data_IF_533759179980
#
_entry.id   IF_533759179980
#
_cell.length_a   1.000
_cell.length_b   1.000
_cell.length_c   1.000
_cell.angle_alpha   90.00
_cell.angle_beta   90.00
_cell.angle_gamma   90.00
#
_symmetry.space_group_name_H-M   'P 1'
#
loop_
_entity.id
_entity.type
_entity.pdbx_description
1 polymer ?
#
# COMPACT_ATOMS: atom_id res chain seq x y z
N UNK A 1 -1.87 -28.29 -19.72
CA UNK A 1 -0.35 -28.95 -19.33
C UNK A 1 0.73 -28.11 -20.12
N UNK A 2 1.42 -27.08 -19.34
CA UNK A 2 2.44 -26.72 -19.97
C UNK A 2 3.40 -27.01 -20.98
N UNK A 3 3.72 -26.98 -21.78
CA UNK A 3 4.58 -27.24 -23.04
C UNK A 3 5.69 -27.51 -22.63
N UNK A 4 6.71 -26.68 -21.56
CA UNK A 4 7.61 -27.05 -21.12
C UNK A 4 8.07 -27.78 -20.08
N UNK A 5 9.01 -28.35 -19.12
CA UNK A 5 9.04 -28.58 -17.97
C UNK A 5 10.07 -27.45 -17.45
N UNK A 6 9.57 -26.84 -16.37
CA UNK A 6 10.62 -25.18 -16.20
C UNK A 6 10.62 -25.27 -14.70
N UNK A 7 11.66 -24.87 -14.14
CA UNK A 7 12.20 -25.12 -12.72
C UNK A 7 12.71 -23.56 -12.27
N UNK A 8 12.12 -23.18 -11.32
CA UNK A 8 12.59 -21.72 -10.72
C UNK A 8 13.32 -21.97 -9.75
N UNK A 9 14.85 -21.53 -10.18
CA UNK A 9 15.78 -22.03 -9.25
C UNK A 9 16.51 -21.19 -8.30
N UNK A 10 16.21 -19.89 -8.78
CA UNK A 10 16.46 -18.69 -7.92
C UNK A 10 14.76 -17.98 -7.51
N UNK A 11 14.13 -17.47 -6.49
CA UNK A 11 13.22 -16.21 -6.88
C UNK A 11 13.84 -15.19 -7.02
N UNK A 12 14.70 -14.51 -6.39
CA UNK A 12 15.06 -13.38 -6.59
C UNK A 12 14.30 -12.29 -5.40
N UNK A 13 14.31 -10.75 -5.62
CA UNK A 13 14.22 -10.38 -4.37
C UNK A 13 13.61 -9.29 -4.66
N UNK A 14 12.54 -8.82 -4.10
CA UNK A 14 11.27 -7.77 -4.40
C UNK A 14 12.37 -5.91 -3.88
N UNK A 15 12.36 -5.40 -4.75
CA UNK A 15 13.14 -3.87 -4.58
C UNK A 15 12.61 -3.05 -4.55
N UNK A 16 12.36 -2.43 -3.37
CA UNK A 16 11.34 -1.05 -3.64
C UNK A 16 11.14 0.29 -4.59
N UNK A 17 12.58 0.35 -5.30
CA UNK A 17 12.39 1.60 -6.14
C UNK A 17 12.23 1.20 -7.24
N UNK A 18 12.57 -0.98 -7.65
CA UNK A 18 11.83 -0.97 -8.88
C UNK A 18 10.53 -1.42 -9.01
N UNK A 19 10.11 -1.43 -7.76
CA UNK A 19 8.61 -2.56 -7.76
C UNK A 19 7.46 -1.72 -7.40
N UNK A 20 8.25 -0.51 -6.88
CA UNK A 20 7.00 0.35 -6.22
C UNK A 20 7.37 2.02 -6.36
N UNK A 21 8.46 1.86 -7.23
CA UNK A 21 8.69 3.52 -7.85
C UNK A 21 8.26 3.44 -9.53
N UNK A 22 8.72 4.81 -10.51
CA UNK A 22 8.20 5.41 -11.35
C UNK A 22 7.66 4.67 -12.34
N UNK A 23 9.23 3.33 -12.78
CA UNK A 23 8.75 2.59 -13.53
C UNK A 23 8.37 0.99 -13.21
N UNK A 24 7.96 1.20 -11.93
CA UNK A 24 7.43 0.00 -11.67
C UNK A 24 6.48 -0.95 -12.56
N UNK A 25 5.59 -0.47 -13.66
CA UNK A 25 4.65 -1.34 -14.44
C UNK A 25 5.39 -2.26 -14.90
N UNK A 26 7.09 -2.19 -15.36
CA UNK A 26 7.78 -2.94 -16.12
C UNK A 26 8.22 -4.12 -14.89
N UNK A 27 8.00 -3.85 -13.74
CA UNK A 27 8.17 -5.32 -12.72
C UNK A 27 6.98 -5.52 -12.52
N UNK A 28 6.15 -5.44 -12.83
CA UNK A 28 4.79 -6.44 -12.52
C UNK A 28 4.14 -6.73 -14.12
N UNK A 29 3.81 -8.15 -14.36
CA UNK A 29 3.05 -8.68 -15.20
C UNK A 29 1.70 -9.42 -14.43
N UNK A 30 0.74 -9.53 -15.72
CA UNK A 30 -0.29 -10.49 -14.99
C UNK A 30 -0.30 -11.84 -15.50
N UNK A 31 -0.86 -12.66 -14.60
CA UNK A 31 -0.92 -13.29 -14.35
C UNK A 31 -2.60 -14.20 -14.61
N UNK A 32 -3.12 -15.17 -15.26
CA UNK A 32 -3.88 -15.97 -15.49
C UNK A 32 -4.93 -17.04 -14.33
N UNK A 33 -4.05 -16.60 -13.04
CA UNK A 33 -3.66 -17.41 -12.46
C UNK A 33 -4.43 -16.27 -11.05
N UNK A 34 -5.84 -16.03 -10.36
CA UNK A 34 -5.81 -15.18 -9.05
C UNK A 34 -4.99 -15.78 -8.33
N UNK A 35 -4.35 -14.96 -7.32
CA UNK A 35 -3.96 -15.23 -6.11
C UNK A 35 -4.81 -15.00 -5.16
N UNK A 36 -5.03 -15.76 -4.04
CA UNK A 36 -5.33 -15.46 -2.28
C UNK A 36 -6.47 -14.66 -2.45
N UNK A 37 -6.11 -13.62 -3.02
CA UNK A 37 -6.66 -12.27 -2.92
C UNK A 37 -7.38 -11.59 -4.02
N UNK A 38 -7.22 -12.39 -5.32
CA UNK A 38 -7.87 -12.10 -6.25
C UNK A 38 -7.49 -11.18 -7.35
N UNK A 39 -6.17 -10.81 -6.74
CA UNK A 39 -5.18 -10.03 -7.40
C UNK A 39 -4.55 -10.61 -8.85
N UNK A 40 -4.58 -10.19 -10.08
CA UNK A 40 -4.20 -10.82 -11.73
C UNK A 40 -2.51 -10.32 -11.69
N UNK A 41 -1.98 -8.95 -10.58
CA UNK A 41 -0.18 -9.13 -11.30
C UNK A 41 0.48 -9.82 -9.92
N UNK A 42 1.74 -10.22 -10.54
CA UNK A 42 2.64 -10.94 -9.84
C UNK A 42 3.99 -9.97 -10.20
N UNK A 43 5.48 -9.98 -9.56
CA UNK A 43 6.07 -9.47 -9.51
C UNK A 43 6.85 -10.49 -10.23
N UNK A 44 7.98 -9.37 -11.32
CA UNK A 44 9.23 -10.27 -11.60
C UNK A 44 10.02 -9.66 -10.77
N UNK A 45 10.88 -11.01 -10.29
CA UNK A 45 11.95 -10.35 -9.29
C UNK A 45 13.47 -10.04 -9.95
N UNK A 46 13.73 -9.07 -9.57
CA UNK A 46 15.15 -9.17 -9.50
C UNK A 46 15.94 -10.42 -8.97
N UNK A 47 16.95 -11.03 -9.74
CA UNK A 47 17.71 -12.64 -9.49
C UNK A 47 16.94 -13.39 -9.99
N UNK A 48 15.55 -13.39 -10.17
CA UNK A 48 14.85 -14.29 -10.49
C UNK A 48 15.55 -15.42 -11.94
N UNK A 49 15.49 -16.59 -11.23
CA UNK A 49 16.43 -17.21 -12.09
C UNK A 49 15.35 -18.69 -12.55
N UNK A 50 14.98 -18.84 -13.90
CA UNK A 50 14.60 -20.57 -14.00
C UNK A 50 15.37 -21.19 -15.10
N UNK A 51 15.00 -22.37 -15.41
CA UNK A 51 15.75 -23.01 -16.03
C UNK A 51 14.46 -24.30 -16.70
N UNK A 52 15.00 -24.04 -18.06
CA UNK A 52 14.23 -25.16 -19.03
C UNK A 52 14.96 -26.19 -19.95
N UNK A 53 14.59 -27.32 -19.91
CA UNK A 53 15.58 -27.84 -20.96
C UNK A 53 14.97 -28.07 -22.26
N UNK A 54 15.44 -27.68 -23.43
CA UNK A 54 15.52 -27.36 -24.94
C UNK A 54 16.32 -28.02 -25.90
N UNK A 55 15.98 -29.18 -26.91
CA UNK A 55 16.83 -30.07 -27.09
C UNK A 55 17.52 -30.70 -26.34
N UNK A 56 17.10 -31.45 -25.55
CA UNK A 56 18.69 -31.88 -24.17
C UNK A 56 19.02 -30.89 -24.01
N UNK A 57 19.21 -29.64 -23.55
CA UNK A 57 20.27 -28.21 -23.48
C UNK A 57 19.41 -27.82 -22.31
N UNK A 58 19.83 -27.45 -21.13
CA UNK A 58 19.87 -26.37 -19.90
C UNK A 58 19.90 -25.25 -20.68
N UNK A 59 18.60 -24.84 -20.62
CA UNK A 59 19.01 -22.72 -20.67
C UNK A 59 18.30 -22.44 -19.64
N UNK A 60 18.64 -21.66 -18.66
CA UNK A 60 18.90 -20.63 -17.80
C UNK A 60 18.63 -19.26 -17.94
N UNK A 61 17.64 -18.62 -18.06
CA UNK A 61 17.35 -17.57 -17.54
C UNK A 61 17.04 -16.57 -16.27
N UNK A 62 17.47 -15.61 -16.15
CA UNK A 62 18.30 -14.18 -15.03
C UNK A 62 17.46 -13.24 -15.23
N UNK A 63 16.48 -12.49 -14.53
CA UNK A 63 16.21 -11.59 -14.49
C UNK A 63 17.53 -10.53 -14.09
N UNK A 64 18.08 -9.77 -14.75
CA UNK A 64 18.86 -7.88 -13.98
C UNK A 64 18.26 -7.26 -14.46
N UNK A 65 18.96 -6.05 -14.17
CA UNK A 65 19.40 -5.20 -14.14
C UNK A 65 19.45 -4.05 -15.22
N UNK A 66 18.82 -3.80 -16.37
CA UNK A 66 19.45 -3.17 -17.46
C UNK A 66 21.06 -2.03 -17.28
N UNK A 67 21.48 -2.32 -18.05
CA UNK A 67 22.72 -1.45 -17.46
C UNK A 67 22.77 -0.47 -18.05
N UNK A 68 22.58 0.01 -18.98
CA UNK A 68 21.68 1.62 -20.00
C UNK A 68 21.03 2.11 -19.35
N UNK A 69 19.51 1.37 -18.56
CA UNK A 69 18.35 1.44 -17.96
C UNK A 69 18.22 1.15 -16.53
N UNK A 70 18.70 1.44 -15.66
CA UNK A 70 18.21 0.62 -14.23
C UNK A 70 17.22 0.43 -13.41
N UNK A 71 15.96 0.94 -14.70
CA UNK A 71 14.85 1.09 -14.16
C UNK A 71 13.76 -0.40 -14.83
N UNK A 72 14.20 -0.53 -15.95
CA UNK A 72 13.92 -1.84 -16.34
C UNK A 72 13.96 -3.32 -16.40
N UNK A 73 13.24 -4.15 -16.25
CA UNK A 73 14.31 -5.40 -16.29
C UNK A 73 14.73 -5.89 -17.94
N UNK A 74 16.07 -6.70 -17.15
CA UNK A 74 16.65 -7.14 -18.54
C UNK A 74 16.95 -8.81 -18.31
N UNK A 75 16.80 -9.52 -19.69
CA UNK A 75 16.62 -11.55 -19.28
C UNK A 75 17.94 -11.33 -19.74
N UNK A 76 18.79 -12.23 -19.06
CA UNK A 76 19.84 -12.66 -19.39
C UNK A 76 19.19 -13.82 -19.52
N UNK A 77 20.00 -14.28 -20.33
CA UNK A 77 19.97 -16.28 -20.93
C UNK A 77 21.05 -16.81 -21.43
N UNK A 78 21.23 -18.02 -20.87
CA UNK A 78 23.05 -18.56 -21.19
C UNK A 78 22.30 -20.40 -21.54
N UNK A 79 23.12 -21.05 -21.81
CA UNK A 79 23.30 -22.13 -22.19
C UNK A 79 24.35 -22.70 -22.98
N UNK A 80 25.25 -23.38 -22.12
CA UNK A 80 26.85 -24.32 -22.38
C UNK A 80 27.94 -23.04 -22.26
N UNK A 81 28.24 -21.52 -21.24
CA UNK A 81 28.89 -20.71 -21.65
C UNK A 81 28.45 -19.79 -22.50
N UNK A 82 27.20 -19.84 -23.49
CA UNK A 82 27.14 -19.00 -24.40
C UNK A 82 26.05 -17.96 -23.93
N UNK A 83 25.70 -16.78 -23.94
CA UNK A 83 24.79 -16.05 -23.51
C UNK A 83 24.35 -15.05 -24.53
N UNK A 84 23.27 -14.64 -24.49
CA UNK A 84 22.29 -13.65 -24.59
C UNK A 84 21.59 -12.62 -24.07
N UNK A 85 21.57 -11.32 -24.04
CA UNK A 85 20.86 -10.57 -23.54
C UNK A 85 19.66 -9.69 -24.49
N UNK A 86 18.38 -9.68 -23.80
CA UNK A 86 17.17 -8.61 -24.37
C UNK A 86 16.38 -8.35 -23.29
N UNK A 87 15.67 -6.69 -23.73
CA UNK A 87 14.24 -6.45 -22.92
C UNK A 87 13.49 -7.45 -22.64
N UNK A 88 13.22 -8.12 -23.27
CA UNK A 88 12.18 -9.53 -23.18
C UNK A 88 12.79 -11.24 -23.22
N UNK A 89 12.04 -12.03 -22.52
CA UNK A 89 12.90 -13.05 -22.29
C UNK A 89 12.46 -14.01 -23.90
N UNK A 90 11.69 -13.78 -24.27
CA UNK A 90 11.45 -14.71 -25.19
C UNK A 90 12.37 -13.94 -26.31
N UNK A 91 12.66 -13.14 -26.92
CA UNK A 91 13.56 -12.74 -27.31
C UNK A 91 15.39 -13.24 -26.70
N UNK A 92 15.43 -13.01 -25.69
CA UNK A 92 16.50 -13.78 -25.19
C UNK A 92 16.97 -15.15 -25.37
N UNK A 93 15.88 -15.90 -24.75
CA UNK A 93 15.88 -17.23 -25.22
C UNK A 93 15.81 -17.82 -26.59
N UNK A 94 15.21 -16.91 -27.73
CA UNK A 94 15.36 -17.58 -29.04
C UNK A 94 16.16 -16.64 -29.95
N UNK A 95 16.77 -15.87 -29.49
CA UNK A 95 18.52 -15.43 -30.11
C UNK A 95 19.94 -15.91 -29.30
N UNK A 96 19.51 -16.76 -28.17
CA UNK A 96 20.47 -17.53 -27.59
C UNK A 96 20.81 -19.20 -28.25
N UNK A 97 19.37 -19.37 -28.64
CA UNK A 97 18.95 -20.75 -29.12
C UNK A 97 19.56 -20.77 -30.81
N UNK A 98 19.27 -19.92 -31.39
CA UNK A 98 19.90 -19.66 -32.83
C UNK A 98 21.13 -19.50 -32.78
N UNK A 99 21.95 -18.66 -31.69
CA UNK A 99 23.24 -18.72 -31.90
C UNK A 99 24.07 -20.11 -31.87
N UNK A 100 23.62 -20.81 -30.49
CA UNK A 100 24.07 -22.43 -30.71
C UNK A 100 23.54 -23.64 -31.57
N UNK A 101 22.36 -23.83 -31.82
CA UNK A 101 21.98 -24.80 -33.19
C UNK A 101 21.45 -24.02 -34.58
N UNK A 102 22.10 -22.58 -34.92
CA UNK A 102 21.66 -22.28 -36.12
C UNK A 102 20.72 -22.21 -36.73
N UNK A 103 19.76 -22.36 -36.28
CA UNK A 103 17.70 -22.80 -36.08
C UNK A 103 17.57 -21.05 -35.79
N UNK A 104 16.35 -20.38 -36.14
CA UNK A 104 15.55 -19.30 -35.99
C UNK A 104 14.36 -19.88 -35.03
N UNK A 105 13.85 -21.23 -34.63
CA UNK A 105 13.21 -21.47 -33.71
C UNK A 105 12.69 -19.73 -32.69
N UNK A 106 11.28 -19.80 -32.52
CA UNK A 106 11.32 -18.70 -31.34
C UNK A 106 10.36 -19.55 -30.11
N UNK A 107 11.15 -18.84 -28.98
CA UNK A 107 10.27 -19.68 -27.98
C UNK A 107 9.73 -18.73 -27.16
N UNK A 108 8.38 -18.98 -25.95
CA UNK A 108 7.56 -17.94 -25.63
C UNK A 108 8.63 -17.75 -24.21
N UNK A 109 9.09 -16.69 -23.78
CA UNK A 109 9.76 -15.91 -22.31
C UNK A 109 8.66 -16.30 -21.30
N UNK A 110 7.44 -15.77 -21.24
CA UNK A 110 6.45 -16.21 -20.19
C UNK A 110 6.28 -17.68 -19.90
N UNK A 111 6.77 -18.85 -21.15
CA UNK A 111 6.34 -19.93 -20.79
C UNK A 111 7.55 -20.32 -20.28
N UNK A 112 8.80 -20.21 -20.67
CA UNK A 112 10.12 -20.69 -19.99
C UNK A 112 10.51 -20.00 -19.12
N UNK A 113 10.28 -19.03 -18.51
CA UNK A 113 9.78 -18.27 -17.23
C UNK A 113 9.04 -18.79 -16.54
N UNK A 114 8.28 -19.93 -16.71
CA UNK A 114 7.44 -20.74 -15.61
C UNK A 114 6.16 -19.92 -15.29
N UNK A 115 5.73 -18.87 -15.93
CA UNK A 115 4.51 -17.96 -15.93
C UNK A 115 3.03 -18.65 -15.98
N UNK A 116 2.80 -19.53 -17.07
CA UNK A 116 1.82 -20.46 -16.36
C UNK A 116 1.91 -21.67 -16.08
N UNK A 117 2.87 -22.13 -14.88
CA UNK A 117 3.02 -22.81 -14.03
C UNK A 117 2.28 -22.17 -12.41
N UNK A 118 1.46 -22.57 -11.84
CA UNK A 118 0.37 -21.80 -10.66
C UNK A 118 1.20 -22.07 -9.79
N UNK A 119 2.71 -23.19 -9.32
CA UNK A 119 3.41 -23.40 -8.26
C UNK A 119 4.38 -22.04 -8.07
N UNK A 120 4.98 -21.94 -9.41
CA UNK A 120 6.16 -20.76 -9.86
C UNK A 120 5.42 -19.38 -9.53
N UNK A 121 4.37 -19.27 -9.85
CA UNK A 121 3.64 -17.65 -10.00
C UNK A 121 3.21 -17.65 -7.82
N UNK A 122 2.63 -18.86 -7.82
CA UNK A 122 2.56 -18.87 -6.10
C UNK A 122 3.51 -18.25 -5.55
N UNK A 123 5.35 -18.98 -5.67
CA UNK A 123 6.05 -18.63 -5.07
C UNK A 123 6.42 -17.11 -5.69
N UNK A 124 6.21 -16.63 -6.32
CA UNK A 124 6.91 -15.03 -7.01
C UNK A 124 5.42 -14.17 -6.02
N UNK A 125 4.66 -14.71 -5.43
CA UNK A 125 3.79 -13.98 -4.60
C UNK A 125 4.54 -13.56 -2.76
N UNK A 126 5.41 -14.78 -2.97
CA UNK A 126 6.17 -14.91 -1.30
C UNK A 126 6.44 -13.33 -0.63
N UNK A 127 6.32 -12.77 0.82
CA UNK A 127 7.05 -11.68 0.89
C UNK A 127 6.44 -10.75 0.28
N UNK A 128 4.93 -10.48 -0.32
CA UNK A 128 4.50 -9.09 -1.25
C UNK A 128 3.61 -8.80 -0.10
N UNK A 129 3.76 -7.62 0.09
CA UNK A 129 2.87 -6.62 1.08
C UNK A 129 1.55 -5.79 0.39
N UNK A 130 1.70 -5.55 -0.53
CA UNK A 130 0.79 -5.37 -1.73
C UNK A 130 1.03 -5.43 -3.07
N UNK A 131 0.07 -5.64 -3.52
CA UNK A 131 0.18 -5.57 -5.20
C UNK A 131 -1.00 -4.69 -6.20
N UNK A 132 -0.25 -4.21 -6.74
CA UNK A 132 -0.43 -2.97 -8.13
C UNK A 132 -1.67 -3.57 -8.97
N UNK A 133 -2.82 -2.42 -9.16
CA UNK A 133 -3.93 -3.25 -10.46
C UNK A 133 -3.70 -1.81 -11.47
N UNK A 134 -4.63 -2.59 -12.62
CA UNK A 134 -4.69 -1.58 -13.83
C UNK A 134 -6.17 -1.17 -13.96
N UNK A 135 -6.18 0.01 -13.73
CA UNK A 135 -7.53 1.12 -14.38
C UNK A 135 -7.41 1.66 -15.73
N UNK A 136 -8.30 1.49 -16.75
CA UNK A 136 -8.99 1.68 -18.20
C UNK A 136 -9.04 3.39 -18.18
N UNK A 137 -8.84 3.92 -18.78
CA UNK A 137 -9.34 5.38 -18.71
C UNK A 137 -9.40 5.69 -20.63
N UNK A 138 -10.78 5.52 -21.43
CA UNK A 138 -10.39 5.62 -22.65
C UNK A 138 -9.30 4.57 -23.15
N UNK A 139 -8.40 5.43 -23.99
CA UNK A 139 -7.35 4.49 -24.62
C UNK A 139 -6.04 4.29 -23.38
N UNK A 140 -6.34 4.95 -22.26
CA UNK A 140 -5.21 5.10 -21.09
C UNK A 140 -5.02 4.13 -20.51
N UNK A 141 -4.17 3.02 -20.11
CA UNK A 141 -3.90 2.35 -19.14
C UNK A 141 -3.47 3.32 -17.73
N UNK A 142 -3.88 3.69 -16.19
CA UNK A 142 -3.91 3.98 -14.94
C UNK A 142 -3.17 2.78 -14.14
N UNK A 143 -1.42 2.48 -14.20
CA UNK A 143 -1.38 1.08 -13.30
C UNK A 143 -1.15 2.30 -11.67
N UNK A 144 -1.84 1.72 -10.88
CA UNK A 144 -1.95 2.19 -9.95
C UNK A 144 -0.78 1.40 -8.91
N UNK A 145 0.20 1.54 -8.09
CA UNK A 145 1.57 0.78 -7.33
C UNK A 145 1.74 0.64 -5.82
N UNK A 146 0.74 2.45 -5.34
CA UNK A 146 0.81 2.35 -3.93
C UNK A 146 -0.66 3.42 -3.73
N UNK A 147 -0.81 2.90 -2.66
CA UNK A 147 -1.97 3.52 -2.07
C UNK A 147 -1.47 3.98 -0.41
N UNK A 148 -2.60 5.34 -0.45
CA UNK A 148 -2.58 5.94 0.99
C UNK A 148 -3.82 6.67 1.13
N UNK A 149 -4.16 6.71 2.55
CA UNK A 149 -5.72 7.21 2.40
C UNK A 149 -5.67 7.73 3.29
N UNK A 150 -6.69 8.93 3.39
CA UNK A 150 -7.09 10.18 4.27
C UNK A 150 -8.43 10.64 4.19
N UNK A 151 -8.95 11.39 4.99
CA UNK A 151 -10.54 12.17 5.41
C UNK A 151 -10.96 12.97 4.21
N UNK A 152 -9.24 13.48 3.32
CA UNK A 152 -9.85 14.60 2.42
C UNK A 152 -10.90 14.35 1.22
N UNK A 153 -12.11 14.39 1.26
CA UNK A 153 -12.79 14.74 0.27
C UNK A 153 -12.53 15.13 -0.74
N UNK A 154 -11.84 16.66 -0.81
CA UNK A 154 -11.04 16.92 -2.10
C UNK A 154 -10.73 16.41 -3.33
N UNK A 155 -9.85 14.92 -2.49
CA UNK A 155 -8.83 14.00 -3.20
C UNK A 155 -9.49 13.04 -3.06
N UNK A 156 -10.56 12.63 -2.94
CA UNK A 156 -11.76 11.12 -2.88
C UNK A 156 -11.14 10.13 -2.19
N UNK A 157 -10.74 11.15 -0.80
CA UNK A 157 -10.20 9.77 0.22
C UNK A 157 -8.83 9.09 -0.06
N UNK A 158 -8.00 9.66 -0.89
CA UNK A 158 -6.77 9.96 -1.68
C UNK A 158 -6.05 10.09 -0.24
N UNK A 159 -4.61 9.32 0.09
CA UNK A 159 -3.58 10.82 1.04
C UNK A 159 -2.39 10.43 0.90
N UNK A 160 -1.58 10.62 2.17
CA UNK A 160 -0.09 10.57 1.74
C UNK A 160 0.14 9.12 1.47
N UNK A 161 1.49 9.18 0.22
CA UNK A 161 1.80 7.92 0.08
C UNK A 161 0.91 7.31 -1.41
N UNK A 162 0.00 7.86 -1.87
CA UNK A 162 -0.89 7.78 -2.99
C UNK A 162 -0.10 7.57 -4.60
N UNK A 163 0.44 6.69 -5.24
CA UNK A 163 1.19 6.85 -6.21
C UNK A 163 0.44 6.14 -7.38
N UNK A 164 0.32 6.19 -8.42
CA UNK A 164 0.17 5.85 -9.97
C UNK A 164 0.51 6.43 -10.95
N UNK A 165 0.88 5.50 -12.60
CA UNK A 165 1.49 6.34 -13.23
C UNK A 165 0.78 6.04 -14.73
N UNK A 166 0.84 7.08 -15.84
CA UNK A 166 0.07 6.35 -17.04
C UNK A 166 1.26 6.54 -17.96
N UNK A 167 0.90 5.89 -19.06
CA UNK A 167 2.52 6.38 -20.13
C UNK A 167 1.49 7.17 -21.29
N UNK A 168 2.26 8.48 -21.52
CA UNK A 168 1.75 9.17 -22.62
C UNK A 168 2.95 9.94 -23.57
N UNK A 169 2.41 10.66 -24.21
CA UNK A 169 3.90 11.43 -24.85
C UNK A 169 4.17 12.83 -24.52
N UNK A 170 5.64 13.14 -24.26
CA UNK A 170 5.78 14.24 -23.81
C UNK A 170 7.36 14.49 -24.97
N UNK A 171 7.31 15.98 -25.66
CA UNK A 171 8.54 16.54 -26.06
C UNK A 171 9.08 15.36 -27.32
N UNK A 172 7.36 14.59 -28.21
CA UNK A 172 7.76 13.79 -29.46
C UNK A 172 8.29 12.48 -28.96
N UNK A 173 8.73 12.07 -27.34
CA UNK A 173 8.55 10.77 -27.17
C UNK A 173 7.81 10.15 -25.82
N UNK A 174 8.22 9.17 -25.96
CA UNK A 174 7.48 8.01 -25.11
C UNK A 174 7.95 8.28 -23.02
N UNK A 175 6.83 9.06 -22.50
CA UNK A 175 7.38 9.45 -21.34
C UNK A 175 6.11 8.71 -20.22
N UNK A 176 6.81 8.63 -18.95
CA UNK A 176 6.10 7.99 -17.69
C UNK A 176 4.96 9.14 -17.28
N UNK A 177 4.00 9.12 -16.69
CA UNK A 177 3.28 10.68 -15.68
C UNK A 177 3.14 9.77 -14.95
N UNK A 178 3.46 9.91 -14.00
CA UNK A 178 3.13 9.54 -12.71
C UNK A 178 2.88 10.80 -11.39
N UNK A 179 1.31 10.23 -11.35
CA UNK A 179 0.85 11.04 -10.29
C UNK A 179 0.89 10.90 -8.90
N UNK A 180 1.55 11.45 -7.74
CA UNK A 180 1.73 11.44 -6.53
C UNK A 180 0.79 12.57 -5.39
N UNK A 181 0.62 11.95 -4.31
CA UNK A 181 0.21 12.47 -3.09
C UNK A 181 1.13 12.28 -2.04
N UNK A 182 1.84 13.74 -1.78
CA UNK A 182 2.11 13.58 -0.38
C UNK A 182 2.21 15.16 -0.03
N UNK A 183 2.21 15.02 1.10
CA UNK A 183 1.77 15.89 2.08
C UNK A 183 0.75 16.71 1.97
N UNK A 184 0.07 16.61 1.86
CA UNK A 184 -1.35 17.26 1.32
C UNK A 184 -1.23 17.91 0.01
N UNK A 185 -0.19 17.66 -0.85
CA UNK A 185 -0.29 18.44 -2.07
C UNK A 185 -0.07 17.05 -3.21
N UNK A 186 -0.71 17.38 -4.26
CA UNK A 186 -0.88 16.43 -5.81
C UNK A 186 0.29 16.69 -6.67
N UNK A 187 0.87 16.12 -7.30
CA UNK A 187 1.83 16.39 -8.03
C UNK A 187 1.63 15.35 -9.25
N UNK A 188 1.73 15.86 -10.62
CA UNK A 188 2.50 15.26 -11.75
C UNK A 188 4.04 15.20 -11.88
N UNK A 189 4.40 13.86 -11.81
CA UNK A 189 6.22 13.76 -12.32
C UNK A 189 6.14 13.38 -13.50
N UNK A 190 6.64 13.84 -14.42
CA UNK A 190 7.01 13.37 -15.92
C UNK A 190 8.27 12.67 -16.27
N UNK A 191 8.69 11.38 -16.29
CA UNK A 191 10.04 10.73 -16.58
C UNK A 191 10.13 10.18 -18.19
N UNK A 192 11.25 10.28 -18.72
CA UNK A 192 11.59 9.84 -19.67
C UNK A 192 13.28 9.80 -19.80
N UNK A 193 13.62 8.75 -20.26
CA UNK A 193 14.81 7.95 -20.23
C UNK A 193 15.54 7.61 -18.77
N UNK A 194 14.36 7.61 -18.49
CA UNK A 194 15.11 7.09 -16.81
C UNK A 194 15.33 8.56 -15.69
N UNK A 195 14.91 9.62 -16.67
CA UNK A 195 15.12 10.97 -15.38
C UNK A 195 13.86 11.56 -15.58
N UNK A 196 14.10 12.55 -14.31
CA UNK A 196 12.79 13.08 -13.87
C UNK A 196 12.60 14.41 -15.34
N UNK A 197 11.90 14.88 -16.43
CA UNK A 197 12.14 15.85 -16.94
C UNK A 197 11.34 17.20 -16.03
N UNK A 198 9.86 16.44 -15.94
CA UNK A 198 9.08 17.75 -15.33
C UNK A 198 8.74 17.74 -13.78
N UNK A 199 7.86 18.30 -13.10
CA UNK A 199 7.04 18.71 -11.92
C UNK A 199 5.79 19.45 -12.23
N UNK A 200 5.18 18.70 -11.95
CA UNK A 200 3.93 20.23 -11.62
C UNK A 200 3.32 19.94 -10.58
N UNK A 201 2.90 20.91 -9.64
CA UNK A 201 2.38 20.38 -8.55
C UNK A 201 0.67 21.54 -8.01
N UNK A 202 -0.18 21.06 -7.48
CA UNK A 202 -1.23 21.59 -7.05
C UNK A 202 -1.90 21.19 -5.75
N UNK A 203 -3.04 21.23 -5.31
CA UNK A 203 -3.63 20.89 -4.14
C UNK A 203 -4.49 19.98 -4.49
N UNK A 204 -5.20 19.49 -5.60
CA UNK A 204 -5.85 19.15 -6.06
C UNK A 204 -5.75 18.01 -7.55
N UNK A 205 -6.19 16.55 -8.17
CA UNK A 205 -6.13 16.05 -9.08
C UNK A 205 -6.37 17.21 -10.23
N UNK A 206 -7.35 17.36 -10.03
CA UNK A 206 -8.02 18.75 -11.13
C UNK A 206 -6.90 19.79 -11.40
N UNK A 207 -6.42 20.51 -10.12
CA UNK A 207 -5.74 21.68 -10.72
C UNK A 207 -4.49 21.16 -11.37
N UNK A 208 -3.75 19.65 -11.08
CA UNK A 208 -2.56 20.14 -10.93
C UNK A 208 -2.42 18.96 -12.46
N UNK A 209 -3.50 18.42 -13.25
CA UNK A 209 -3.40 18.27 -14.57
C UNK A 209 -3.92 19.54 -15.39
N UNK A 210 -4.87 20.17 -14.66
CA UNK A 210 -5.01 21.06 -15.94
C UNK A 210 -3.83 22.05 -15.99
N UNK A 211 -3.43 22.24 -15.03
CA UNK A 211 -2.03 23.10 -14.94
C UNK A 211 -0.90 22.76 -15.68
N UNK A 212 -0.47 21.16 -15.72
CA UNK A 212 -0.02 20.24 -17.00
C UNK A 212 -0.21 20.87 -18.59
N UNK A 213 -1.38 20.93 -18.56
CA UNK A 213 -2.00 21.15 -19.92
C UNK A 213 -1.73 20.13 -21.10
N UNK A 214 -1.43 19.07 -20.43
CA UNK A 214 -2.18 17.42 -20.67
C UNK A 214 -3.32 17.07 -20.37
N UNK A 215 -3.91 15.97 -21.38
CA UNK A 215 -4.81 15.34 -21.21
C UNK A 215 -6.06 16.14 -20.82
N UNK A 216 -6.71 16.98 -21.22
CA UNK A 216 -7.19 18.33 -20.72
C UNK A 216 -8.67 17.37 -20.94
N UNK A 217 -8.66 16.80 -21.87
CA UNK A 217 -10.06 15.78 -22.03
C UNK A 217 -11.04 15.51 -21.11
N UNK A 218 -9.93 14.93 -20.18
CA UNK A 218 -10.17 14.03 -18.71
C UNK A 218 -10.10 15.08 -17.39
N UNK A 219 -11.02 13.70 -16.37
CA UNK A 219 -11.27 15.17 -15.34
C UNK A 219 -9.89 14.43 -14.24
N UNK A 220 -8.93 15.52 -13.72
CA UNK A 220 -7.59 15.01 -13.18
C UNK A 220 -7.88 13.84 -12.42
N UNK A 221 -9.22 13.56 -11.13
CA UNK A 221 -9.26 12.80 -10.60
C UNK A 221 -9.71 11.42 -11.14
N UNK A 222 -9.81 11.34 -12.71
CA UNK A 222 -10.00 9.97 -13.61
C UNK A 222 -8.41 9.89 -13.34
N UNK A 223 -7.53 10.75 -14.07
CA UNK A 223 -6.31 10.48 -14.90
C UNK A 223 -5.42 9.98 -13.49
N UNK A 224 -5.75 10.50 -12.25
CA UNK A 224 -5.25 9.82 -11.05
C UNK A 224 -5.41 8.52 -10.49
N UNK A 225 -6.75 8.40 -11.10
CA UNK A 225 -7.34 6.94 -11.45
C UNK A 225 -8.32 6.80 -9.74
N UNK A 226 -8.82 8.28 -9.36
CA UNK A 226 -8.74 7.74 -8.09
C UNK A 226 -10.47 7.77 -8.09
N UNK A 227 -11.58 8.10 -9.20
CA UNK A 227 -12.88 8.44 -9.01
C UNK A 227 -13.21 6.59 -9.47
N UNK A 228 -12.44 5.57 -9.71
CA UNK A 228 -12.68 4.44 -10.42
C UNK A 228 -12.88 3.48 -9.30
N UNK A 229 -13.99 2.73 -8.93
CA UNK A 229 -14.58 1.97 -8.18
C UNK A 229 -13.74 1.23 -7.43
N UNK A 230 -12.77 0.35 -8.18
CA UNK A 230 -11.60 -0.49 -7.58
C UNK A 230 -11.20 0.36 -6.51
N UNK A 231 -10.36 1.64 -7.06
CA UNK A 231 -9.54 2.14 -6.25
C UNK A 231 -10.25 2.97 -4.54
N UNK A 232 -11.81 3.22 -5.47
CA UNK A 232 -12.48 3.98 -4.00
C UNK A 232 -12.80 2.35 -3.13
N UNK A 233 -12.95 1.49 -3.39
CA UNK A 233 -13.50 0.28 -2.57
C UNK A 233 -12.00 0.29 -1.52
N UNK A 234 -10.60 -0.12 -2.45
CA UNK A 234 -9.48 0.07 -1.41
C UNK A 234 -9.06 1.06 -0.44
N UNK A 235 -9.95 2.02 -0.85
CA UNK A 235 -9.19 3.34 -0.37
C UNK A 235 -10.40 3.42 1.09
N UNK A 236 -11.23 2.96 1.14
CA UNK A 236 -12.52 2.71 2.29
C UNK A 236 -12.09 1.76 2.89
N UNK A 237 -11.56 0.19 2.51
CA UNK A 237 -11.23 -0.17 3.12
C UNK A 237 -10.32 -0.06 4.44
N UNK A 238 -8.84 0.63 3.49
CA UNK A 238 -7.64 1.50 3.86
C UNK A 238 -8.06 2.45 5.07
N UNK A 239 -9.44 3.54 4.93
CA UNK A 239 -9.48 4.75 5.34
C UNK A 239 -9.56 3.78 6.89
N UNK A 240 -8.55 4.55 8.07
CA UNK A 240 -8.45 4.55 9.40
C UNK A 240 -9.82 4.80 10.26
N UNK A 241 -10.72 3.93 10.46
CA UNK A 241 -11.77 3.61 11.39
C UNK A 241 -11.82 4.56 12.10
N UNK A 242 -12.85 5.40 11.91
CA UNK A 242 -13.02 6.52 13.58
C UNK A 242 -14.49 6.29 13.04
N UNK A 243 -14.87 7.04 14.21
CA UNK A 243 -16.51 7.36 14.72
C UNK A 243 -16.57 8.59 16.00
N UNK A 244 -17.72 8.63 15.72
CA UNK A 244 -18.20 10.02 16.93
C UNK A 244 -18.72 9.20 18.02
N UNK A 245 -18.81 9.05 19.24
CA UNK A 245 -19.54 9.10 20.15
C UNK A 245 -20.61 8.53 20.22
N UNK A 246 -21.58 9.51 19.55
CA UNK A 246 -23.15 9.31 19.19
C UNK A 246 -23.19 8.00 18.20
N UNK A 247 -21.93 7.49 17.23
CA UNK A 247 -22.14 6.48 16.83
C UNK A 247 -21.42 4.75 17.19
N UNK A 248 -21.59 4.84 18.70
CA UNK A 248 -20.75 3.97 18.91
C UNK A 248 -21.75 2.51 19.05
N UNK A 249 -22.79 2.83 18.92
CA UNK A 249 -24.32 1.68 18.29
C UNK A 249 -24.04 1.22 17.25
N UNK A 250 -23.26 1.66 16.35
CA UNK A 250 -23.38 0.99 14.71
C UNK A 250 -21.90 -0.24 15.41
N UNK A 251 -22.69 -1.54 15.91
CA UNK A 251 -21.40 -2.39 16.01
C UNK A 251 -19.87 -2.42 15.06
N UNK A 252 -20.47 -3.14 13.73
CA UNK A 252 -19.84 -3.36 12.52
C UNK A 252 -18.76 -1.61 12.76
N UNK A 253 -19.02 -0.89 12.68
CA UNK A 253 -17.95 0.30 12.40
C UNK A 253 -17.33 0.18 13.87
N UNK A 254 -17.45 0.10 15.46
CA UNK A 254 -16.86 -0.06 16.20
C UNK A 254 -15.77 -1.13 16.67
N UNK A 255 -16.33 -2.69 15.63
CA UNK A 255 -15.44 -3.78 15.43
C UNK A 255 -14.27 -3.68 14.58
N UNK A 256 -14.66 -2.58 13.48
CA UNK A 256 -13.56 -2.20 12.64
C UNK A 256 -12.12 -1.70 13.26
N UNK A 257 -12.63 -0.55 14.18
CA UNK A 257 -11.97 0.26 15.01
C UNK A 257 -11.19 -0.39 15.92
N UNK A 258 -11.74 -1.60 16.71
CA UNK A 258 -11.08 -2.31 17.35
C UNK A 258 -9.88 -3.33 17.07
N UNK A 259 -10.35 -3.98 15.54
CA UNK A 259 -9.64 -4.51 14.44
C UNK A 259 -8.52 -3.93 14.20
N UNK A 260 -8.30 -2.53 13.88
CA UNK A 260 -7.26 -1.92 13.38
C UNK A 260 -6.02 -1.36 14.23
N UNK A 261 -7.10 -0.97 15.67
CA UNK A 261 -6.24 -0.43 16.66
C UNK A 261 -5.58 -1.45 18.23
N UNK A 262 -6.52 -2.08 18.24
CA UNK A 262 -6.48 -2.84 19.75
C UNK A 262 -6.02 -4.33 18.98
N UNK A 263 -6.54 -4.95 18.61
CA UNK A 263 -6.69 -6.66 18.13
C UNK A 263 -5.33 -7.51 17.90
N UNK A 264 -4.12 -6.85 17.79
CA UNK A 264 -2.88 -7.52 17.44
C UNK A 264 -2.31 -6.56 18.59
N UNK A 265 -2.35 -5.84 19.75
CA UNK A 265 -2.02 -4.61 19.95
C UNK A 265 -2.25 -4.76 21.56
N UNK A 266 -3.46 -6.11 22.07
CA UNK A 266 -3.72 -6.33 23.55
C UNK A 266 -4.51 -7.57 23.49
N UNK A 267 -4.52 -8.05 24.64
CA UNK A 267 -4.82 -9.77 24.66
C UNK A 267 -6.23 -9.67 24.06
N UNK A 268 -6.38 -11.52 23.20
CA UNK A 268 -7.17 -11.99 22.71
C UNK A 268 -8.54 -12.03 23.00
N UNK A 269 -8.56 -11.74 24.36
CA UNK A 269 -9.68 -12.22 24.79
C UNK A 269 -10.12 -10.87 25.66
N UNK A 270 -9.93 -9.55 25.43
CA UNK A 270 -10.26 -8.05 25.73
C UNK A 270 -11.66 -8.04 25.33
N UNK A 271 -12.61 -7.50 26.30
CA UNK A 271 -14.02 -7.07 25.81
C UNK A 271 -14.55 -5.89 25.79
N UNK A 272 -13.76 -5.11 25.00
CA UNK A 272 -14.18 -3.34 24.37
C UNK A 272 -14.94 -3.70 24.56
N UNK A 273 -16.76 -4.13 24.35
CA UNK A 273 -17.58 -3.82 24.01
C UNK A 273 -18.15 -3.50 25.29
N UNK A 274 -18.15 -4.24 26.28
CA UNK A 274 -18.22 -3.56 28.18
C UNK A 274 -17.70 -2.83 28.41
N UNK A 275 -16.39 -2.75 28.03
CA UNK A 275 -15.49 -1.56 28.66
C UNK A 275 -16.32 -0.19 27.85
N UNK A 276 -16.96 -0.12 26.92
CA UNK A 276 -17.33 1.26 26.33
C UNK A 276 -18.83 1.24 26.64
N UNK A 277 -19.43 0.22 27.01
CA UNK A 277 -20.80 0.35 27.60
C UNK A 277 -20.62 0.49 29.14
N UNK A 278 -19.65 0.04 29.54
CA UNK A 278 -19.86 0.40 31.21
C UNK A 278 -19.22 1.96 31.03
N UNK A 279 -18.54 2.32 30.71
CA UNK A 279 -17.99 3.41 30.52
C UNK A 279 -19.24 5.03 29.99
N UNK A 280 -19.93 4.53 28.99
CA UNK A 280 -21.07 5.72 28.92
C UNK A 280 -22.22 5.43 30.03
N UNK A 281 -22.57 4.31 30.57
CA UNK A 281 -23.46 4.22 32.04
C UNK A 281 -22.63 5.13 33.12
N UNK A 282 -21.49 4.70 33.36
CA UNK A 282 -21.14 4.74 34.71
C UNK A 282 -20.95 6.63 34.82
N UNK A 283 -20.22 6.73 33.71
CA UNK A 283 -19.31 8.12 33.68
C UNK A 283 -19.29 8.97 32.48
N UNK A 284 -19.04 10.43 32.45
CA UNK A 284 -18.45 11.17 30.94
C UNK A 284 -16.73 10.78 31.41
N UNK A 285 -15.97 11.16 32.24
CA UNK A 285 -14.45 11.20 32.71
C UNK A 285 -14.54 9.61 33.06
N UNK A 286 -13.13 8.78 32.71
CA UNK A 286 -12.81 7.61 33.11
C UNK A 286 -11.13 8.02 33.47
N UNK A 287 -10.23 7.80 34.36
CA UNK A 287 -9.09 7.41 34.65
C UNK A 287 -8.96 6.04 33.74
N UNK A 288 -8.35 5.93 32.73
CA UNK A 288 -8.27 4.68 31.67
C UNK A 288 -7.36 3.80 32.60
N UNK A 289 -6.34 3.65 33.29
CA UNK A 289 -5.32 2.89 33.62
C UNK A 289 -6.53 2.17 34.85
N UNK A 290 -7.07 2.19 36.05
CA UNK A 290 -8.08 1.66 36.67
C UNK A 290 -9.02 1.14 36.15
N UNK A 291 -9.60 1.73 34.95
CA UNK A 291 -10.69 1.14 34.49
C UNK A 291 -10.19 0.23 33.11
N UNK A 292 -8.94 0.40 32.88
CA UNK A 292 -8.48 -1.22 32.41
C UNK A 292 -8.59 -2.46 33.03
N UNK A 293 -7.70 -2.31 34.38
CA UNK A 293 -7.30 -3.02 35.34
C UNK A 293 -9.01 -4.01 35.41
N UNK A 294 -10.07 -3.53 35.33
CA UNK A 294 -11.24 -4.44 35.85
C UNK A 294 -11.28 -5.55 34.40
N UNK A 295 -10.70 -5.27 33.30
CA UNK A 295 -10.84 -6.09 31.78
C UNK A 295 -9.78 -6.74 31.71
N UNK A 296 -8.38 -7.09 33.00
CA UNK A 296 -7.46 -7.51 32.49
C UNK A 296 -7.19 -8.54 33.97
N UNK A 297 -6.40 -9.31 33.50
CA UNK A 297 -6.06 -10.59 34.45
C UNK A 297 -5.18 -9.55 36.27
N UNK A 298 -5.72 -9.99 37.07
CA UNK A 298 -4.82 -9.24 38.05
C UNK A 298 -3.56 -9.39 38.23
N UNK A 299 -2.65 -8.05 38.79
CA UNK A 299 -1.46 -7.73 38.67
C UNK A 299 -1.01 -7.66 37.00
N UNK A 300 -1.63 -7.45 36.02
CA UNK A 300 -1.37 -7.22 34.65
C UNK A 300 -0.74 -6.18 34.93
N UNK A 301 0.69 -5.98 34.28
CA UNK A 301 1.48 -4.82 33.42
C UNK A 301 1.21 -4.58 32.15
N UNK A 302 1.07 -3.17 31.73
CA UNK A 302 0.56 -2.71 30.49
C UNK A 302 2.05 -2.70 30.21
N UNK A 303 2.46 -2.63 28.86
CA UNK A 303 3.56 -1.76 27.92
C UNK A 303 3.25 -0.72 27.60
N UNK A 304 3.84 0.18 27.28
CA UNK A 304 4.05 1.49 26.47
C UNK A 304 3.39 1.08 24.94
N UNK A 305 3.62 0.10 24.23
CA UNK A 305 2.99 -0.25 22.97
C UNK A 305 1.38 -0.61 22.94
N UNK A 306 1.22 -1.63 23.63
CA UNK A 306 -0.41 -1.44 24.23
C UNK A 306 -1.08 0.27 24.67
N UNK A 307 -0.58 0.52 25.69
CA UNK A 307 -1.41 1.63 26.52
C UNK A 307 -1.62 2.41 25.09
N UNK A 308 -0.13 2.48 24.26
CA UNK A 308 -0.45 3.83 22.80
C UNK A 308 -1.55 3.19 21.86
N UNK A 309 -2.01 1.95 21.73
CA UNK A 309 -2.88 1.22 20.95
C UNK A 309 -3.96 1.77 21.33
N UNK A 310 -4.26 1.59 22.77
CA UNK A 310 -5.61 2.18 23.76
C UNK A 310 -5.83 3.67 23.37
N UNK A 311 -4.83 4.55 23.53
CA UNK A 311 -5.29 6.46 23.22
C UNK A 311 -5.21 5.69 22.02
N UNK A 312 -4.70 5.41 21.05
CA UNK A 312 -4.91 5.65 19.62
C UNK A 312 -6.75 5.10 19.08
N UNK A 313 -6.77 3.75 20.17
CA UNK A 313 -8.45 3.58 19.77
C UNK A 313 -9.52 4.53 20.01
N UNK A 314 -9.06 4.93 21.55
CA UNK A 314 -9.99 5.81 22.20
C UNK A 314 -10.12 7.20 21.30
N UNK A 315 -8.93 7.63 20.76
CA UNK A 315 -9.45 9.23 20.14
C UNK A 315 -9.96 8.33 18.45
N UNK A 316 -9.85 7.27 18.07
CA UNK A 316 -9.98 6.89 16.84
C UNK A 316 -12.17 6.79 17.27
N UNK A 317 -12.31 6.53 18.46
CA UNK A 317 -13.69 6.33 18.88
C UNK A 317 -14.61 7.73 19.43
N UNK A 318 -14.01 9.12 18.90
CA UNK A 318 -14.06 10.58 19.35
C UNK A 318 -13.72 10.67 20.65
N UNK A 319 -13.14 9.74 21.68
CA UNK A 319 -12.80 10.55 22.85
C UNK A 319 -11.79 11.09 23.03
N UNK A 320 -11.61 11.93 23.72
CA UNK A 320 -10.80 13.29 24.21
C UNK A 320 -10.00 13.13 25.19
N UNK A 321 -8.70 12.85 25.12
CA UNK A 321 -8.11 12.79 26.42
C UNK A 321 -7.80 14.21 27.19
N UNK A 322 -8.00 14.62 28.13
CA UNK A 322 -8.19 15.70 28.93
C UNK A 322 -6.86 15.45 30.22
N UNK A 323 -5.76 14.90 30.42
CA UNK A 323 -4.88 15.13 31.57
C UNK A 323 -4.23 16.27 31.47
N UNK A 324 -4.20 16.57 32.43
CA UNK A 324 -4.30 18.25 32.32
C UNK A 324 -2.58 18.72 32.56
N UNK A 325 -1.98 17.41 32.63
CA UNK A 325 -0.30 17.72 32.70
C UNK A 325 0.28 16.83 31.56
N UNK A 326 1.77 17.63 31.49
CA UNK A 326 2.57 16.72 30.34
C UNK A 326 2.97 15.29 30.72
N UNK A 327 3.05 14.47 30.21
CA UNK A 327 3.14 13.11 30.36
C UNK A 327 4.36 12.84 31.24
N UNK A 328 5.10 13.51 31.93
CA UNK A 328 6.35 13.25 32.81
C UNK A 328 6.08 13.75 33.55
N UNK A 329 4.84 14.13 33.60
CA UNK A 329 4.71 15.03 35.61
C UNK A 329 2.98 13.85 35.81
N UNK A 330 2.68 13.36 35.20
CA UNK A 330 1.69 12.04 35.87
C UNK A 330 1.80 10.67 35.69
N UNK A 331 1.14 9.35 36.43
CA UNK A 331 0.87 8.21 35.74
C UNK A 331 -0.32 7.98 35.70
N UNK A 332 -1.27 9.00 35.52
CA UNK A 332 -2.82 9.16 35.68
C UNK A 332 -3.22 9.21 33.87
N UNK A 333 -4.18 8.96 32.87
CA UNK A 333 -4.83 9.26 32.16
C UNK A 333 -6.47 9.65 32.00
N UNK A 334 -7.04 10.72 32.32
CA UNK A 334 -7.87 10.94 32.14
C UNK A 334 -8.44 10.99 30.69
N UNK A 335 -9.95 10.43 30.02
CA UNK A 335 -10.51 10.58 29.11
C UNK A 335 -12.06 11.17 29.20
N UNK A 336 -12.38 11.63 28.22
CA UNK A 336 -13.66 11.80 28.26
C UNK A 336 -14.27 11.47 27.19
N UNK A 337 -15.37 10.84 26.64
CA UNK A 337 -16.20 10.92 25.38
C UNK A 337 -17.51 11.96 25.60
N UNK A 338 -17.23 13.01 26.44
CA UNK A 338 -17.66 14.16 25.68
C UNK A 338 -16.54 15.04 25.16
N UNK A 339 -17.27 16.02 24.15
CA UNK A 339 -16.38 16.75 22.98
C UNK A 339 -16.41 18.38 23.87
N UNK A 340 -15.16 17.94 24.44
CA UNK A 340 -15.08 19.70 25.50
C UNK A 340 -14.23 20.35 24.09
N UNK A 341 -14.98 21.62 24.09
CA UNK A 341 -14.18 22.96 22.74
C UNK A 341 -13.02 23.11 23.50
N UNK A 342 -11.96 22.58 22.44
CA UNK A 342 -10.61 22.99 22.19
C UNK A 342 -10.38 24.65 22.85
N UNK A 343 -10.05 24.78 24.22
CA UNK A 343 -9.52 25.91 24.53
C UNK A 343 -8.60 26.02 25.91
N UNK A 344 -7.80 26.38 25.99
CA UNK A 344 -6.88 26.05 27.06
C UNK A 344 -7.47 26.55 27.89
N UNK A 345 -8.28 28.16 28.13
CA UNK A 345 -8.98 28.80 29.35
C UNK A 345 -10.15 27.90 29.40
N UNK A 346 -10.74 27.51 29.07
CA UNK A 346 -12.09 26.90 29.64
C UNK A 346 -11.95 25.54 30.21
N UNK A 347 -10.78 24.24 29.55
CA UNK A 347 -10.19 23.63 30.44
C UNK A 347 -9.77 23.75 31.90
N UNK A 348 -9.19 24.25 31.90
CA UNK A 348 -8.75 25.20 33.43
C UNK A 348 -10.14 25.55 34.54
N UNK A 349 -11.22 26.38 34.02
CA UNK A 349 -12.17 26.64 34.72
C UNK A 349 -13.15 25.39 35.35
N UNK A 350 -13.20 24.24 34.16
CA UNK A 350 -13.98 23.10 34.40
C UNK A 350 -13.30 22.20 35.40
N UNK A 351 -11.71 22.09 35.31
CA UNK A 351 -11.15 21.15 35.96
C UNK A 351 -11.50 21.38 37.61
N UNK A 352 -11.33 22.64 37.72
CA UNK A 352 -11.81 23.51 39.04
C UNK A 352 -13.04 23.50 39.51
N UNK A 353 -13.96 23.26 38.98
CA UNK A 353 -15.24 22.94 39.16
C UNK A 353 -14.71 21.16 39.67
N UNK A 354 -14.43 20.75 38.70
CA UNK A 354 -14.18 19.32 39.10
C UNK A 354 -12.79 18.94 40.23
N UNK A 355 -12.38 19.32 41.01
CA UNK A 355 -11.50 19.18 41.95
C UNK A 355 -12.46 20.00 43.21
N UNK A 356 -13.63 20.84 42.95
CA UNK A 356 -14.18 21.43 43.73
C UNK A 356 -15.26 20.10 44.42
N UNK A 357 -15.34 19.03 43.38
CA UNK A 357 -16.67 18.05 43.31
C UNK A 357 -16.21 16.98 43.99
N UNK A 358 -15.05 16.11 43.39
CA UNK A 358 -14.58 15.28 43.87
C UNK A 358 -13.53 14.79 45.33
N UNK A 359 -13.60 16.54 46.04
CA UNK A 359 -13.15 16.34 47.34
C UNK A 359 -11.47 16.17 47.47
N UNK A 360 -10.82 16.68 46.44
CA UNK A 360 -9.36 16.63 46.66
C UNK A 360 -8.75 18.05 46.60
#
# INVERSE_FOLDING_TARGET
>A
MSKYSVILVDLGKIVEELHYGPYSRYWWTYSNFSNYKNHTYFPIRLGQKTCTTLNEHYFFITVQINKENSLIPQYYCECNNITSISSSSSTAISNLYKKIFKNATRYSGPLVMGWDNEEIVQKLYENIGWIPFSINIGTFEIFVYSIGASTNSLILNAGNGYKSSLINIFERKQAIFVSKIENKTCKIEIYQDSKLSKIFVGTTPEEVWKKSGFLQKYHGNELFGLANEATQKILHDLKIPNCLVHEWNNIDLVEKIYHYYLKRKTLASIDYKNFLFTWQEDSTIIELYTTLKKYYPKNYKFNERELSAWYSFLQALGCTNITPWFKKESEFALWSWFQFLRGRRKRRNFLSLLENSLGV
#
